data_IF_745088410176
#
_entry.id   IF_745088410176
#
_cell.length_a   1.000
_cell.length_b   1.000
_cell.length_c   1.000
_cell.angle_alpha   90.00
_cell.angle_beta   90.00
_cell.angle_gamma   90.00
#
_symmetry.space_group_name_H-M   'P 1'
#
loop_
_entity.id
_entity.type
_entity.pdbx_description
1 polymer ?
#
# COMPACT_ATOMS: atom_id res chain seq x y z
N UNK A 1 -10.90 -49.72 -15.44
CA UNK A 1 -12.43 -50.13 -14.19
C UNK A 1 -13.47 -49.31 -14.21
N UNK A 2 -14.21 -48.79 -14.98
CA UNK A 2 -15.79 -49.21 -14.79
C UNK A 2 -15.88 -47.75 -14.33
N UNK A 3 -17.30 -47.08 -14.81
CA UNK A 3 -17.96 -47.14 -16.46
C UNK A 3 -19.52 -46.24 -15.70
N UNK A 4 -19.30 -45.54 -16.86
CA UNK A 4 -20.74 -44.52 -17.06
C UNK A 4 -21.96 -45.44 -17.08
N UNK A 5 -22.81 -45.05 -16.95
CA UNK A 5 -23.99 -44.93 -17.97
C UNK A 5 -24.80 -44.02 -18.45
N UNK A 6 -24.73 -43.90 -19.77
CA UNK A 6 -25.96 -43.18 -20.63
C UNK A 6 -26.94 -43.98 -20.30
N UNK A 7 -27.92 -42.53 -20.59
CA UNK A 7 -29.24 -42.61 -21.59
C UNK A 7 -29.84 -41.58 -22.33
N UNK A 8 -30.10 -42.39 -23.63
CA UNK A 8 -30.19 -41.46 -24.63
C UNK A 8 -32.14 -41.71 -25.02
N UNK A 9 -32.59 -40.87 -25.79
CA UNK A 9 -33.61 -41.10 -26.11
C UNK A 9 -35.46 -39.68 -26.18
N UNK A 10 -35.90 -39.53 -27.22
CA UNK A 10 -36.08 -39.25 -28.58
C UNK A 10 -36.51 -38.12 -28.17
N UNK A 11 -36.60 -37.90 -30.67
CA UNK A 11 -37.64 -36.18 -30.84
C UNK A 11 -39.07 -37.08 -30.60
N UNK A 12 -39.29 -36.01 -30.77
CA UNK A 12 -40.59 -35.83 -31.72
C UNK A 12 -41.32 -34.12 -32.03
N UNK A 13 -41.35 -34.33 -33.61
CA UNK A 13 -41.68 -32.94 -34.31
C UNK A 13 -43.32 -32.74 -34.08
N UNK A 14 -43.80 -31.57 -33.86
CA UNK A 14 -44.82 -30.86 -34.52
C UNK A 14 -44.66 -29.86 -35.06
N UNK A 15 -44.97 -29.40 -36.48
CA UNK A 15 -44.33 -28.21 -37.42
C UNK A 15 -46.21 -27.95 -37.32
N UNK A 16 -46.47 -26.28 -36.62
CA UNK A 16 -47.52 -25.76 -37.02
C UNK A 16 -47.17 -23.93 -38.00
N UNK A 17 -46.94 -23.96 -38.81
CA UNK A 17 -46.48 -22.74 -39.42
C UNK A 17 -47.73 -22.17 -40.04
N UNK A 18 -48.05 -20.96 -39.59
CA UNK A 18 -48.80 -19.98 -40.19
C UNK A 18 -48.09 -18.36 -40.21
N UNK A 19 -48.20 -17.93 -41.62
CA UNK A 19 -47.50 -16.84 -42.01
C UNK A 19 -48.99 -15.74 -42.07
N UNK A 20 -48.04 -13.93 -42.00
CA UNK A 20 -48.63 -13.06 -42.41
C UNK A 20 -48.30 -12.05 -41.09
N UNK A 21 -47.66 -11.27 -41.80
CA UNK A 21 -47.32 -10.22 -42.53
C UNK A 21 -47.81 -8.68 -41.87
N UNK A 22 -46.81 -7.95 -42.70
CA UNK A 22 -46.72 -6.53 -42.76
C UNK A 22 -45.97 -6.07 -41.13
N UNK A 23 -45.00 -4.98 -41.30
CA UNK A 23 -44.71 -3.96 -42.04
C UNK A 23 -44.81 -2.42 -40.88
N UNK A 24 -43.57 -2.07 -40.51
CA UNK A 24 -43.28 -1.17 -39.67
C UNK A 24 -44.04 -0.15 -39.35
N UNK A 25 -43.77 0.61 -37.95
CA UNK A 25 -43.86 1.51 -37.44
C UNK A 25 -42.70 2.09 -36.18
N UNK A 26 -42.49 3.01 -36.32
CA UNK A 26 -41.52 3.61 -34.86
C UNK A 26 -42.21 3.39 -33.55
N UNK A 27 -42.35 3.30 -32.51
CA UNK A 27 -43.01 3.45 -31.11
C UNK A 27 -42.97 5.04 -30.99
N UNK A 28 -43.45 5.64 -30.97
CA UNK A 28 -43.69 7.07 -30.50
C UNK A 28 -43.49 6.95 -29.14
N UNK A 29 -43.10 8.15 -28.38
CA UNK A 29 -42.76 8.47 -27.06
C UNK A 29 -44.24 8.89 -26.94
N UNK A 30 -44.96 8.04 -25.93
CA UNK A 30 -45.93 8.45 -25.01
C UNK A 30 -45.40 9.32 -23.75
N UNK A 31 -45.85 10.94 -23.82
CA UNK A 31 -45.20 11.87 -23.41
C UNK A 31 -46.41 12.25 -22.23
N UNK A 32 -46.11 11.55 -21.09
CA UNK A 32 -47.28 11.69 -19.62
C UNK A 32 -46.39 13.08 -19.27
N UNK A 33 -47.25 14.33 -18.90
CA UNK A 33 -46.72 15.33 -18.55
C UNK A 33 -46.83 15.39 -16.77
N UNK A 34 -46.08 15.48 -16.52
CA UNK A 34 -45.88 15.97 -14.78
C UNK A 34 -45.44 14.58 -13.75
N UNK A 35 -43.79 14.05 -13.95
CA UNK A 35 -43.06 13.58 -12.73
C UNK A 35 -41.65 14.27 -13.20
N UNK A 36 -41.44 15.48 -11.96
CA UNK A 36 -39.99 15.80 -11.81
C UNK A 36 -39.23 14.73 -11.65
N UNK A 37 -38.54 13.80 -12.23
CA UNK A 37 -37.78 13.03 -11.82
C UNK A 37 -36.50 13.64 -11.48
N UNK A 38 -35.83 13.47 -10.57
CA UNK A 38 -34.81 14.37 -9.94
C UNK A 38 -33.11 14.34 -10.94
N UNK A 39 -33.17 15.59 -11.12
CA UNK A 39 -31.96 15.76 -12.87
C UNK A 39 -30.67 14.15 -12.73
N UNK A 40 -30.65 13.75 -11.46
CA UNK A 40 -29.43 13.65 -11.06
C UNK A 40 -29.31 11.98 -11.59
N UNK A 41 -31.03 11.43 -12.00
CA UNK A 41 -31.18 10.26 -12.47
C UNK A 41 -31.43 9.72 -13.74
N UNK A 42 -32.03 11.24 -14.41
CA UNK A 42 -31.90 11.55 -16.29
C UNK A 42 -30.46 11.49 -16.50
N UNK A 43 -29.83 11.80 -16.33
CA UNK A 43 -28.21 12.05 -16.58
C UNK A 43 -27.19 10.76 -16.43
N UNK A 44 -27.85 9.28 -15.95
CA UNK A 44 -27.17 7.84 -15.57
C UNK A 44 -27.57 7.25 -17.35
N UNK A 45 -28.87 7.70 -17.61
CA UNK A 45 -29.05 7.03 -18.87
C UNK A 45 -28.26 7.26 -20.24
N UNK A 46 -27.74 8.76 -20.04
CA UNK A 46 -27.55 9.02 -21.35
C UNK A 46 -25.95 8.99 -21.66
N UNK A 47 -24.88 8.19 -20.40
CA UNK A 47 -23.78 8.66 -20.36
C UNK A 47 -23.11 6.88 -21.36
N UNK A 48 -21.42 7.07 -21.67
CA UNK A 48 -21.00 6.29 -22.65
C UNK A 48 -20.35 5.08 -21.79
N UNK A 49 -21.05 4.04 -22.08
CA UNK A 49 -19.88 2.88 -21.25
C UNK A 49 -18.48 2.83 -20.53
N UNK A 50 -17.82 2.78 -20.02
CA UNK A 50 -16.50 2.93 -20.17
C UNK A 50 -16.12 1.46 -19.15
N UNK A 51 -15.01 0.66 -19.71
CA UNK A 51 -14.44 -0.08 -19.17
C UNK A 51 -13.14 0.36 -18.68
N UNK A 52 -12.27 0.48 -17.36
CA UNK A 52 -10.99 0.68 -17.00
C UNK A 52 -10.65 -0.20 -16.55
N UNK A 53 -9.54 -0.57 -16.93
CA UNK A 53 -8.21 -1.77 -16.24
C UNK A 53 -7.59 -0.85 -15.41
N UNK A 54 -7.74 -1.80 -14.43
CA UNK A 54 -6.72 -1.18 -13.47
C UNK A 54 -5.84 -2.77 -13.26
N UNK A 55 -4.48 -2.41 -12.72
CA UNK A 55 -3.41 -3.16 -12.73
C UNK A 55 -2.35 -2.55 -11.03
N UNK A 56 -1.73 -3.06 -10.39
CA UNK A 56 -0.68 -3.03 -9.64
C UNK A 56 0.73 -2.86 -9.94
N UNK A 57 1.51 -1.94 -9.44
CA UNK A 57 2.92 -0.86 -9.72
C UNK A 57 3.78 -1.78 -8.47
N UNK A 58 4.39 -2.71 -8.31
CA UNK A 58 5.32 -2.86 -7.22
C UNK A 58 4.95 -2.83 -5.69
N UNK A 59 3.35 -3.20 -5.58
CA UNK A 59 2.40 -3.51 -4.49
C UNK A 59 1.71 -5.11 -4.74
N UNK A 60 0.83 -5.44 -3.83
CA UNK A 60 0.56 -6.20 -3.97
C UNK A 60 -1.08 -6.10 -3.47
N UNK A 61 -2.13 -6.85 -4.62
CA UNK A 61 -3.90 -6.53 -4.48
C UNK A 61 -4.17 -7.77 -5.06
N UNK A 62 -5.28 -8.11 -4.69
CA UNK A 62 -6.15 -9.23 -5.15
C UNK A 62 -7.31 -8.49 -6.18
N UNK A 63 -7.61 -9.70 -6.91
CA UNK A 63 -9.18 -9.70 -7.82
C UNK A 63 -10.10 -8.90 -6.40
N UNK A 64 -10.56 -9.86 -5.64
CA UNK A 64 -11.57 -9.68 -4.76
C UNK A 64 -11.07 -8.80 -3.96
N UNK A 65 -10.31 -7.74 -3.40
CA UNK A 65 -10.11 -6.35 -2.74
C UNK A 65 -9.90 -4.92 -4.18
N UNK A 66 -9.91 -5.33 -5.47
CA UNK A 66 -10.45 -4.39 -6.07
C UNK A 66 -11.46 -4.69 -6.71
N UNK A 67 -12.81 -6.08 -6.42
CA UNK A 67 -13.40 -5.95 -6.68
C UNK A 67 -14.53 -5.25 -5.56
N UNK A 68 -14.20 -5.49 -4.24
CA UNK A 68 -14.83 -5.09 -2.99
C UNK A 68 -14.63 -3.83 -2.69
N UNK A 69 -13.40 -3.17 -2.86
CA UNK A 69 -12.80 -1.55 -2.36
C UNK A 69 -13.08 -0.64 -3.45
N UNK A 70 -13.21 -0.71 -4.76
CA UNK A 70 -12.86 0.03 -5.89
C UNK A 70 -14.17 -0.67 -6.73
N UNK A 71 -13.93 -1.86 -7.57
CA UNK A 71 -15.21 -2.19 -8.52
C UNK A 71 -16.48 -1.68 -8.42
N UNK A 72 -17.08 -2.39 -7.07
CA UNK A 72 -18.40 -2.20 -6.52
C UNK A 72 -18.82 -1.18 -6.18
N UNK A 73 -17.69 -0.27 -5.56
CA UNK A 73 -18.67 1.29 -5.39
C UNK A 73 -18.80 2.08 -6.18
N UNK A 74 -17.94 1.96 -7.18
CA UNK A 74 -17.18 2.94 -8.61
C UNK A 74 -19.12 2.33 -9.37
N UNK A 75 -18.88 1.05 -9.54
CA UNK A 75 -20.09 0.82 -10.58
C UNK A 75 -21.72 1.27 -9.72
N UNK A 76 -21.65 1.24 -8.31
CA UNK A 76 -22.90 1.40 -7.42
C UNK A 76 -23.00 3.30 -8.14
N UNK A 77 -22.05 3.60 -7.70
CA UNK A 77 -21.93 5.31 -7.82
C UNK A 77 -22.41 5.37 -9.45
N UNK A 78 -21.43 5.20 -10.39
CA UNK A 78 -21.29 5.12 -11.80
C UNK A 78 -21.67 4.21 -12.32
N UNK A 79 -22.74 3.65 -12.93
CA UNK A 79 -23.00 2.18 -13.37
C UNK A 79 -22.82 1.90 -14.53
N UNK A 80 -22.41 3.38 -15.51
CA UNK A 80 -21.97 3.25 -16.73
C UNK A 80 -20.06 2.77 -16.65
N UNK A 81 -19.84 2.81 -15.60
CA UNK A 81 -18.18 2.75 -15.22
C UNK A 81 -18.01 1.19 -15.00
N UNK A 82 -17.17 0.53 -15.57
CA UNK A 82 -16.78 -0.97 -14.85
C UNK A 82 -15.02 -0.97 -14.41
N UNK A 83 -14.73 -1.78 -13.43
CA UNK A 83 -13.18 -2.15 -13.49
C UNK A 83 -13.30 -3.34 -13.69
N UNK A 84 -12.19 -3.17 -14.30
CA UNK A 84 -11.63 -4.74 -14.61
C UNK A 84 -10.39 -4.44 -14.23
N UNK A 85 -9.92 -6.00 -13.34
CA UNK A 85 -8.50 -5.62 -12.54
C UNK A 85 -7.44 -6.75 -14.05
N UNK A 86 -6.43 -6.38 -14.37
CA UNK A 86 -5.59 -7.00 -15.38
C UNK A 86 -4.59 -7.90 -13.92
N UNK A 87 -5.15 -9.36 -13.81
CA UNK A 87 -3.80 -10.38 -13.38
C UNK A 87 -3.08 -10.19 -14.11
N UNK A 88 -1.84 -9.87 -12.59
CA UNK A 88 -0.41 -9.98 -13.58
C UNK A 88 0.51 -11.35 -13.25
N UNK A 89 -0.86 -11.96 -13.34
CA UNK A 89 0.31 -13.59 -13.20
C UNK A 89 0.34 -14.23 -14.49
N UNK A 90 1.23 -15.13 -14.86
CA UNK A 90 1.60 -15.88 -15.80
C UNK A 90 2.96 -15.10 -16.64
N UNK A 91 3.31 -13.44 -16.14
CA UNK A 91 4.05 -12.58 -17.43
C UNK A 91 3.86 -11.30 -17.39
N UNK A 92 2.41 -11.45 -17.22
CA UNK A 92 1.81 -9.77 -17.48
C UNK A 92 2.53 -8.78 -16.47
N UNK A 93 2.98 -8.09 -16.62
CA UNK A 93 3.70 -6.41 -16.30
C UNK A 93 3.55 -5.30 -16.58
N UNK A 94 3.26 -4.20 -15.25
CA UNK A 94 3.20 -2.80 -16.20
C UNK A 94 3.97 -2.34 -16.99
N UNK A 95 5.30 -2.81 -16.48
CA UNK A 95 6.40 -2.25 -18.12
C UNK A 95 6.27 -3.00 -19.18
N UNK A 96 5.84 -4.26 -19.03
CA UNK A 96 5.37 -5.31 -20.92
C UNK A 96 4.36 -4.34 -21.08
N UNK A 97 3.29 -4.02 -20.30
CA UNK A 97 1.91 -3.50 -20.91
C UNK A 97 2.35 -1.84 -21.97
N UNK A 98 3.17 -1.01 -20.94
CA UNK A 98 3.33 0.17 -21.55
C UNK A 98 4.15 -0.10 -23.06
N UNK A 99 5.52 -1.28 -22.81
CA UNK A 99 6.26 -1.24 -23.92
C UNK A 99 5.03 -2.02 -25.19
N UNK A 100 4.09 -2.32 -25.06
CA UNK A 100 2.73 -3.31 -26.11
C UNK A 100 2.73 -1.90 -26.51
N UNK A 101 2.39 -1.20 -26.09
CA UNK A 101 1.26 -0.02 -26.46
C UNK A 101 0.12 -0.09 -25.80
N UNK A 102 -0.04 -0.51 -24.81
CA UNK A 102 -1.06 -1.13 -24.25
C UNK A 102 -1.43 -0.92 -22.61
N UNK A 103 -0.96 0.17 -22.25
CA UNK A 103 -0.75 0.67 -21.06
C UNK A 103 -2.32 0.59 -19.53
N UNK A 104 -2.68 -0.13 -18.54
CA UNK A 104 -3.63 0.07 -18.05
C UNK A 104 -4.26 1.38 -18.05
N UNK A 105 -5.89 1.52 -17.62
CA UNK A 105 -6.39 3.05 -17.38
C UNK A 105 -6.10 3.76 -16.03
N UNK A 106 -5.72 2.72 -14.85
CA UNK A 106 -5.86 3.07 -13.55
C UNK A 106 -4.52 1.71 -13.07
N UNK A 107 -3.29 2.62 -12.36
CA UNK A 107 -2.33 2.02 -11.28
C UNK A 107 -2.54 1.92 -10.12
N UNK A 108 -2.12 1.05 -9.70
CA UNK A 108 -2.07 1.21 -8.02
C UNK A 108 -0.53 1.00 -7.73
N UNK A 109 -0.36 1.94 -6.89
CA UNK A 109 1.47 1.93 -6.42
C UNK A 109 1.00 2.51 -4.87
N UNK A 110 2.40 2.82 -4.57
CA UNK A 110 2.58 2.98 -3.50
C UNK A 110 3.62 4.30 -3.34
N UNK A 111 3.46 5.40 -2.33
CA UNK A 111 4.67 6.16 -2.03
C UNK A 111 6.04 6.19 -2.38
N UNK A 112 6.97 4.83 -2.12
CA UNK A 112 8.18 5.00 -2.47
C UNK A 112 8.38 4.36 -3.80
N UNK A 113 7.38 3.59 -4.45
CA UNK A 113 7.25 3.47 -6.25
C UNK A 113 7.11 4.64 -6.91
N UNK A 114 6.39 6.12 -6.47
CA UNK A 114 5.73 6.46 -7.32
C UNK A 114 6.35 7.39 -8.51
N UNK A 115 7.34 7.47 -7.56
CA UNK A 115 8.29 8.29 -8.85
C UNK A 115 8.84 7.15 -10.16
N UNK A 116 8.69 5.93 -10.02
CA UNK A 116 9.29 4.84 -10.64
C UNK A 116 8.10 4.63 -11.86
N UNK A 117 6.54 5.03 -11.53
CA UNK A 117 6.20 5.14 -12.72
C UNK A 117 6.01 6.76 -13.83
N UNK A 118 6.08 7.14 -12.48
CA UNK A 118 6.24 8.60 -13.77
C UNK A 118 7.42 8.80 -14.58
N UNK A 119 8.24 7.69 -14.30
CA UNK A 119 9.24 7.92 -15.71
C UNK A 119 8.37 6.93 -16.84
N UNK A 120 7.19 6.18 -17.37
CA UNK A 120 6.86 5.80 -18.13
C UNK A 120 6.21 6.60 -18.60
N UNK A 121 6.55 7.60 -19.06
CA UNK A 121 5.38 8.75 -19.85
C UNK A 121 3.49 8.05 -19.57
N UNK A 122 3.46 7.88 -18.32
CA UNK A 122 2.40 7.16 -18.07
C UNK A 122 1.39 8.41 -17.32
N UNK A 123 1.76 8.62 -16.23
CA UNK A 123 0.42 9.71 -15.33
C UNK A 123 -0.25 10.57 -15.95
N UNK A 124 -1.56 11.05 -16.10
CA UNK A 124 -2.10 12.11 -16.30
C UNK A 124 -2.10 13.08 -14.90
N UNK A 125 -1.83 14.12 -15.33
CA UNK A 125 -1.70 15.67 -14.34
C UNK A 125 -3.49 15.76 -14.33
N UNK A 126 -3.80 15.44 -12.96
CA UNK A 126 -4.99 15.53 -12.40
C UNK A 126 -5.72 17.38 -12.16
N UNK A 127 -4.50 17.86 -12.07
CA UNK A 127 -4.71 19.14 -11.78
C UNK A 127 -6.02 19.75 -12.55
N UNK A 128 -6.08 19.55 -14.04
CA UNK A 128 -7.30 20.46 -14.10
C UNK A 128 -9.12 19.78 -13.93
N UNK A 129 -8.62 18.62 -13.98
CA UNK A 129 -9.43 17.82 -13.10
C UNK A 129 -9.90 17.96 -11.63
N UNK A 130 -9.04 18.18 -10.80
CA UNK A 130 -9.35 18.95 -9.46
C UNK A 130 -10.26 20.34 -9.89
N UNK A 131 -9.45 20.89 -10.65
CA UNK A 131 -9.94 22.15 -10.58
C UNK A 131 -11.88 22.52 -11.50
N UNK A 132 -11.72 21.56 -11.84
CA UNK A 132 -13.24 21.16 -13.17
C UNK A 132 -14.67 20.74 -12.47
N UNK A 133 -13.88 19.54 -11.24
CA UNK A 133 -14.96 18.99 -10.71
C UNK A 133 -14.91 19.44 -8.81
N UNK A 134 -14.37 20.56 -9.02
CA UNK A 134 -14.41 21.35 -7.51
C UNK A 134 -14.12 20.33 -6.33
N UNK A 135 -13.00 19.19 -6.65
CA UNK A 135 -12.37 18.05 -5.60
C UNK A 135 -11.84 18.86 -4.33
N UNK A 136 -12.32 18.85 -3.13
CA UNK A 136 -11.45 19.54 -1.63
C UNK A 136 -11.02 18.80 -1.05
N UNK A 137 -9.47 19.41 -1.83
CA UNK A 137 -8.21 18.48 -1.22
C UNK A 137 -8.02 18.33 0.15
N UNK A 138 -8.55 19.74 0.80
CA UNK A 138 -8.67 19.55 2.16
C UNK A 138 -9.55 18.42 3.25
N UNK A 139 -10.24 17.87 2.84
CA UNK A 139 -11.04 16.65 3.26
C UNK A 139 -9.84 15.12 3.23
N UNK A 140 -8.67 15.40 2.60
CA UNK A 140 -7.98 13.96 2.97
C UNK A 140 -6.54 14.60 3.71
N UNK A 141 -6.32 13.69 4.12
CA UNK A 141 -5.32 13.87 5.00
C UNK A 141 -3.72 14.11 4.13
N UNK A 142 -3.02 15.61 4.68
CA UNK A 142 -2.69 16.44 3.76
C UNK A 142 -0.73 15.81 3.43
N UNK A 143 -0.90 14.88 4.23
CA UNK A 143 1.20 14.14 4.37
C UNK A 143 0.70 13.19 2.84
N UNK A 144 -0.31 12.72 2.58
CA UNK A 144 -0.33 11.94 1.65
C UNK A 144 -0.43 12.74 0.13
N UNK A 145 -1.21 13.99 0.43
CA UNK A 145 -1.30 15.07 -0.70
C UNK A 145 -0.27 15.79 -1.18
N UNK A 146 0.74 16.56 -0.20
CA UNK A 146 2.10 16.43 -0.21
C UNK A 146 3.16 15.72 -0.70
N UNK A 147 2.89 14.50 -0.11
CA UNK A 147 3.68 13.47 -1.00
C UNK A 147 3.87 13.42 -2.70
N UNK A 148 2.32 13.27 -3.03
CA UNK A 148 2.26 13.62 -4.30
C UNK A 148 2.49 14.81 -5.13
N UNK A 149 1.99 15.62 -4.65
CA UNK A 149 2.45 16.57 -5.18
C UNK A 149 4.30 17.11 -5.37
N UNK A 150 5.06 16.35 -4.26
CA UNK A 150 6.25 16.23 -4.10
C UNK A 150 7.00 15.81 -5.13
N UNK A 151 6.75 15.02 -5.94
CA UNK A 151 6.90 13.97 -7.23
C UNK A 151 6.71 14.60 -8.16
N UNK A 152 5.67 15.83 -8.33
CA UNK A 152 5.20 16.44 -9.91
C UNK A 152 6.60 17.35 -9.88
N UNK A 153 7.35 17.19 -11.20
CA UNK A 153 8.58 18.66 -10.80
C UNK A 153 7.84 19.96 -11.01
N UNK A 154 6.34 19.93 -10.95
CA UNK A 154 5.56 21.36 -10.89
C UNK A 154 4.63 21.58 -9.89
N UNK A 155 4.47 20.29 -9.02
CA UNK A 155 3.43 20.19 -8.22
C UNK A 155 2.13 19.63 -8.61
N UNK A 156 2.32 18.51 -10.23
CA UNK A 156 1.53 17.94 -10.40
C UNK A 156 0.91 16.94 -9.52
N UNK A 157 -0.50 16.39 -9.90
CA UNK A 157 -1.48 15.33 -8.91
C UNK A 157 -1.95 14.54 -10.34
N UNK A 158 -0.88 13.18 -10.28
CA UNK A 158 -1.05 11.92 -10.67
C UNK A 158 -1.80 11.24 -10.11
N UNK A 159 -2.61 11.40 -9.44
CA UNK A 159 -3.21 10.55 -9.09
C UNK A 159 -3.81 10.96 -6.94
N UNK A 160 -4.55 10.25 -6.59
CA UNK A 160 -5.61 10.37 -5.32
C UNK A 160 -4.99 9.34 -4.30
N UNK A 161 -5.01 9.59 -3.16
CA UNK A 161 -4.83 8.48 -2.13
C UNK A 161 -6.03 7.87 -2.15
N UNK A 162 -5.42 6.42 -1.89
CA UNK A 162 -6.65 5.03 -1.74
C UNK A 162 -6.86 4.57 -0.04
N UNK A 163 -5.97 4.71 0.03
CA UNK A 163 -5.96 4.77 1.31
C UNK A 163 -4.02 4.71 2.06
N UNK A 164 -4.14 4.79 3.61
CA UNK A 164 -2.72 4.83 4.08
C UNK A 164 -2.61 3.50 4.77
N UNK A 165 -1.07 3.04 4.30
CA UNK A 165 -0.62 1.90 5.52
C UNK A 165 0.51 2.73 6.23
N UNK A 166 0.75 1.85 7.46
CA UNK A 166 1.78 2.30 8.47
C UNK A 166 2.19 1.22 8.96
N UNK A 167 3.33 1.54 9.17
CA UNK A 167 4.88 0.51 9.93
C UNK A 167 4.69 0.47 11.31
N UNK A 168 4.75 -0.92 11.73
CA UNK A 168 4.35 -1.12 13.14
C UNK A 168 5.02 -2.32 13.89
N UNK A 169 4.87 -2.29 15.50
CA UNK A 169 5.98 -3.18 15.71
C UNK A 169 4.94 -4.11 16.41
N UNK A 170 4.56 -5.68 16.13
CA UNK A 170 3.68 -6.90 15.79
C UNK A 170 5.02 -7.32 17.10
N UNK A 171 4.18 -7.88 18.11
CA UNK A 171 5.23 -9.13 19.12
C UNK A 171 3.75 -10.15 19.01
N UNK A 172 5.14 -11.52 19.41
CA UNK A 172 3.84 -12.84 20.22
C UNK A 172 4.10 -12.99 21.49
N UNK A 173 2.94 -13.07 21.74
CA UNK A 173 2.47 -12.77 23.23
C UNK A 173 2.97 -14.25 23.99
N UNK A 174 3.12 -15.40 23.74
CA UNK A 174 3.40 -16.81 23.88
C UNK A 174 5.06 -16.66 24.33
N UNK A 175 5.25 -15.82 23.22
CA UNK A 175 7.25 -15.54 23.60
C UNK A 175 7.62 -15.11 24.71
N UNK A 176 6.53 -13.53 24.40
CA UNK A 176 6.97 -12.89 25.78
C UNK A 176 6.37 -13.46 27.53
N UNK A 177 5.24 -14.22 27.33
CA UNK A 177 4.58 -15.41 28.84
C UNK A 177 6.24 -16.28 29.22
N UNK A 178 6.12 -16.89 27.88
CA UNK A 178 7.54 -18.18 28.07
C UNK A 178 8.70 -17.52 28.56
N UNK A 179 8.78 -16.13 28.53
CA UNK A 179 10.50 -15.78 28.56
C UNK A 179 10.47 -14.89 29.61
N UNK A 180 9.29 -15.06 30.54
CA UNK A 180 8.85 -14.04 31.49
C UNK A 180 9.11 -12.34 31.12
N UNK A 181 8.89 -11.84 30.24
CA UNK A 181 9.35 -10.66 29.47
C UNK A 181 7.83 -9.20 29.40
N UNK A 182 8.27 -8.64 30.09
CA UNK A 182 6.90 -7.90 29.89
C UNK A 182 6.70 -7.16 28.36
N UNK A 183 5.33 -6.86 28.18
CA UNK A 183 4.95 -6.43 27.11
C UNK A 183 5.65 -5.39 26.37
N UNK A 184 5.93 -4.93 25.00
CA UNK A 184 6.48 -3.62 24.41
C UNK A 184 4.92 -2.89 24.56
N UNK A 185 5.57 -1.58 24.80
CA UNK A 185 4.59 -0.36 24.99
C UNK A 185 4.35 0.23 23.63
N UNK A 186 3.08 1.23 23.83
CA UNK A 186 3.72 2.42 23.00
C UNK A 186 4.44 3.34 23.47
N UNK A 187 4.87 4.25 22.79
CA UNK A 187 6.06 5.14 22.94
C UNK A 187 7.21 4.75 23.66
N UNK A 188 7.52 3.35 23.23
CA UNK A 188 9.19 2.74 23.56
C UNK A 188 10.08 3.76 22.75
N UNK A 189 11.04 3.30 23.52
CA UNK A 189 12.58 4.04 22.52
C UNK A 189 13.56 3.15 21.43
N UNK A 190 14.15 3.98 20.68
CA UNK A 190 14.97 2.25 20.20
C UNK A 190 15.44 1.82 20.86
N UNK A 191 16.38 2.13 22.34
CA UNK A 191 16.87 1.92 23.09
C UNK A 191 16.14 0.61 24.24
N UNK A 192 15.04 1.30 24.14
CA UNK A 192 13.88 0.00 25.18
C UNK A 192 13.69 -1.06 24.05
N UNK A 193 13.55 -0.80 22.39
CA UNK A 193 13.55 -1.89 21.84
C UNK A 193 14.90 -3.10 22.26
N UNK A 194 15.64 -2.48 21.95
CA UNK A 194 17.35 -2.82 21.81
C UNK A 194 17.24 -3.85 23.11
N UNK A 195 16.79 -3.38 23.98
CA UNK A 195 16.62 -4.03 25.74
C UNK A 195 15.92 -5.36 25.48
N UNK A 196 14.50 -5.14 25.20
CA UNK A 196 13.68 -5.81 25.12
C UNK A 196 14.28 -7.09 24.16
N UNK A 197 14.67 -6.46 23.11
CA UNK A 197 15.30 -7.84 21.93
C UNK A 197 16.42 -8.46 22.65
N UNK A 198 17.32 -8.14 23.15
CA UNK A 198 18.65 -8.40 24.04
C UNK A 198 17.98 -9.44 25.59
N UNK A 199 16.75 -8.90 25.69
CA UNK A 199 16.39 -9.95 26.76
C UNK A 199 15.52 -11.45 25.78
N UNK A 200 14.83 -11.25 24.42
CA UNK A 200 14.50 -12.04 23.74
C UNK A 200 15.30 -12.99 23.65
N UNK A 201 16.46 -12.95 22.72
CA UNK A 201 17.56 -13.41 21.96
C UNK A 201 17.89 -14.06 22.98
N UNK A 202 17.48 -15.81 22.31
CA UNK A 202 18.08 -16.52 23.47
C UNK A 202 18.43 -17.50 22.74
N UNK A 203 19.34 -18.54 22.77
CA UNK A 203 18.92 -20.25 22.63
C UNK A 203 18.30 -21.05 23.67
N UNK A 204 17.52 -21.82 23.73
CA UNK A 204 16.28 -22.63 24.52
C UNK A 204 16.06 -24.11 23.74
N UNK A 205 16.48 -24.93 24.42
CA UNK A 205 16.27 -26.61 24.06
C UNK A 205 16.62 -26.51 22.24
N UNK A 206 17.75 -26.25 22.05
CA UNK A 206 18.76 -26.06 20.67
C UNK A 206 17.76 -25.25 19.72
N UNK A 207 16.69 -24.76 20.13
CA UNK A 207 16.17 -23.58 19.25
C UNK A 207 16.25 -22.65 19.46
N UNK A 208 16.93 -21.45 18.47
CA UNK A 208 17.05 -20.02 18.43
C UNK A 208 16.07 -19.00 18.50
N UNK A 209 15.86 -18.65 19.64
CA UNK A 209 14.81 -17.24 19.82
C UNK A 209 15.61 -16.10 19.00
N UNK A 210 14.85 -14.97 18.48
CA UNK A 210 15.21 -13.77 18.74
C UNK A 210 14.12 -12.93 18.78
N UNK A 211 15.10 -11.91 19.64
CA UNK A 211 13.81 -10.55 20.19
C UNK A 211 13.24 -9.75 18.91
N UNK A 212 13.80 -9.72 18.08
CA UNK A 212 13.14 -8.72 17.33
C UNK A 212 13.94 -8.90 15.88
N UNK A 213 12.90 -8.90 14.40
CA UNK A 213 13.34 -8.69 13.32
C UNK A 213 13.22 -7.04 12.89
N UNK A 214 14.49 -6.53 12.54
CA UNK A 214 14.25 -5.12 12.01
C UNK A 214 14.68 -5.02 10.71
N UNK A 215 14.48 -3.93 9.99
CA UNK A 215 14.37 -3.32 8.89
C UNK A 215 15.82 -3.32 8.45
N UNK A 216 16.08 -3.03 7.36
CA UNK A 216 17.91 -2.78 7.14
C UNK A 216 17.95 -0.83 7.32
N UNK A 217 19.02 -0.52 7.14
CA UNK A 217 19.42 0.97 7.22
C UNK A 217 18.49 2.03 6.58
N UNK A 218 17.98 1.60 5.11
CA UNK A 218 16.99 2.54 4.45
C UNK A 218 16.09 2.60 5.17
N UNK A 219 15.16 1.25 5.70
CA UNK A 219 14.12 1.16 6.44
C UNK A 219 13.95 2.30 8.03
N UNK A 220 14.97 2.20 8.14
CA UNK A 220 15.14 3.23 9.77
C UNK A 220 14.62 4.42 9.13
N UNK A 221 15.74 4.55 8.49
CA UNK A 221 15.69 6.44 8.01
C UNK A 221 14.09 6.95 7.12
N UNK A 222 13.93 5.69 6.32
CA UNK A 222 12.38 6.01 5.90
C UNK A 222 11.24 6.24 7.06
N UNK A 223 11.54 5.25 8.21
CA UNK A 223 10.78 5.60 9.53
C UNK A 223 10.87 7.01 9.68
N UNK A 224 11.92 7.74 9.86
CA UNK A 224 12.54 9.05 10.44
C UNK A 224 12.07 10.04 9.56
N UNK A 225 11.50 10.05 8.41
CA UNK A 225 11.87 10.65 7.22
C UNK A 225 13.00 11.25 6.39
N UNK A 226 14.23 10.34 6.53
CA UNK A 226 15.34 10.53 5.84
C UNK A 226 15.38 10.66 4.86
N UNK A 227 15.65 11.93 3.98
CA UNK A 227 15.77 11.42 2.41
C UNK A 227 16.83 11.29 2.16
N UNK A 228 16.48 9.74 0.87
CA UNK A 228 18.23 9.40 0.85
C UNK A 228 18.98 10.04 -0.19
N UNK A 229 17.94 11.28 -1.12
CA UNK A 229 18.28 12.57 -2.31
C UNK A 229 17.88 13.86 -1.54
N UNK A 230 19.63 14.22 -1.41
CA UNK A 230 19.45 15.89 -1.34
C UNK A 230 18.74 16.50 -2.52
N UNK A 231 16.88 17.53 -1.91
CA UNK A 231 16.70 17.93 -3.22
C UNK A 231 17.25 19.17 -3.75
N UNK A 232 17.87 19.59 -3.28
CA UNK A 232 18.65 20.88 -3.91
C UNK A 232 19.68 20.51 -4.93
N UNK A 233 20.91 19.48 -4.18
CA UNK A 233 21.72 18.65 -5.03
C UNK A 233 21.78 17.96 -6.15
N UNK A 234 20.57 17.02 -5.98
CA UNK A 234 20.17 15.80 -6.92
C UNK A 234 21.06 14.64 -6.11
N UNK A 235 21.62 14.51 -5.62
CA UNK A 235 22.99 13.71 -5.11
C UNK A 235 22.44 12.70 -3.37
N UNK A 236 22.68 12.00 -3.26
CA UNK A 236 23.15 11.46 -2.24
C UNK A 236 23.38 11.85 -1.15
N UNK A 237 22.97 11.80 0.46
CA UNK A 237 23.76 12.98 1.36
C UNK A 237 23.27 11.87 2.54
N UNK A 238 24.47 11.04 2.74
CA UNK A 238 24.53 10.01 3.77
C UNK A 238 24.85 10.02 4.96
N UNK A 239 26.37 10.95 4.70
CA UNK A 239 26.89 11.74 5.93
C UNK A 239 26.47 12.30 6.94
N UNK A 240 25.10 12.94 6.65
CA UNK A 240 24.82 13.42 8.23
C UNK A 240 24.23 13.04 9.13
N UNK A 241 23.74 13.80 9.72
CA UNK A 241 23.89 13.30 11.58
C UNK A 241 22.55 12.13 11.34
N UNK A 242 21.49 12.20 11.27
CA UNK A 242 20.40 11.66 11.02
C UNK A 242 20.73 10.32 10.42
N UNK A 243 21.36 9.82 9.17
CA UNK A 243 21.60 8.91 9.13
C UNK A 243 23.06 8.10 9.35
N UNK A 244 24.05 8.39 10.25
CA UNK A 244 24.87 8.45 11.48
C UNK A 244 24.12 7.80 12.93
N UNK A 245 23.49 8.57 13.17
CA UNK A 245 22.52 8.00 14.19
C UNK A 245 21.39 6.58 13.84
N UNK A 246 20.96 6.54 12.39
CA UNK A 246 20.12 5.59 12.52
C UNK A 246 20.84 4.20 12.32
N UNK A 247 21.98 4.24 11.56
CA UNK A 247 23.09 3.11 11.69
C UNK A 247 23.10 2.43 12.56
N UNK A 248 23.81 3.43 13.88
CA UNK A 248 23.87 3.29 15.09
C UNK A 248 23.07 2.42 15.76
N UNK A 249 21.23 2.58 15.56
CA UNK A 249 20.01 1.88 15.91
C UNK A 249 20.55 0.67 15.28
N UNK A 250 20.52 0.62 13.97
CA UNK A 250 20.91 -0.76 13.21
C UNK A 250 21.53 -1.84 13.69
N UNK A 251 23.15 -0.90 13.94
CA UNK A 251 24.56 -1.97 15.15
C UNK A 251 23.92 -1.82 16.31
N UNK A 252 23.29 -1.62 17.35
CA UNK A 252 22.61 -1.72 18.19
C UNK A 252 21.62 -2.91 18.95
N UNK A 253 20.60 -2.73 17.39
CA UNK A 253 19.60 -4.00 17.24
C UNK A 253 20.87 -5.25 16.74
N UNK A 254 21.79 -5.19 16.08
CA UNK A 254 22.57 -6.16 15.39
C UNK A 254 23.18 -6.71 16.91
N UNK A 255 23.80 -6.17 17.63
CA UNK A 255 24.52 -6.42 19.25
C UNK A 255 23.79 -7.40 19.79
N UNK A 256 22.43 -7.51 19.27
CA UNK A 256 21.57 -8.05 20.27
C UNK A 256 21.99 -9.53 20.02
N UNK A 257 22.66 -9.88 19.11
CA UNK A 257 22.89 -11.07 18.52
C UNK A 257 21.60 -11.67 17.69
N UNK A 258 21.16 -11.26 16.84
CA UNK A 258 20.06 -11.24 15.69
C UNK A 258 20.82 -11.86 14.47
N UNK A 259 20.37 -12.54 14.25
CA UNK A 259 20.60 -13.27 12.76
C UNK A 259 19.76 -12.83 11.66
N UNK A 260 18.99 -12.08 11.81
CA UNK A 260 17.66 -11.50 10.47
C UNK A 260 16.73 -13.13 9.80
N UNK A 261 16.51 -13.45 11.19
CA UNK A 261 15.40 -14.61 10.18
C UNK A 261 13.99 -14.16 9.64
N UNK A 262 13.75 -14.92 8.72
CA UNK A 262 12.79 -14.15 7.55
C UNK A 262 11.10 -14.11 8.66
N UNK A 263 10.31 -13.69 8.08
CA UNK A 263 9.00 -13.14 8.34
C UNK A 263 8.04 -14.27 9.20
N UNK A 264 8.57 -15.21 8.15
CA UNK A 264 7.75 -16.84 8.68
C UNK A 264 8.45 -17.59 10.23
N UNK A 265 9.85 -16.47 10.77
CA UNK A 265 9.60 -17.45 12.21
C UNK A 265 9.13 -16.79 12.63
N UNK A 266 8.30 -15.52 12.89
CA UNK A 266 7.30 -14.76 13.50
C UNK A 266 6.06 -15.86 13.74
N UNK A 267 5.16 -15.73 12.14
CA UNK A 267 3.79 -16.28 11.93
C UNK A 267 3.45 -17.67 11.93
N UNK A 268 4.87 -18.41 11.41
CA UNK A 268 4.47 -19.49 11.27
C UNK A 268 5.36 -20.76 12.54
N UNK A 269 6.92 -20.08 12.33
CA UNK A 269 7.78 -21.18 13.04
C UNK A 269 7.41 -20.66 15.09
N UNK A 270 7.10 -19.44 15.35
CA UNK A 270 6.79 -18.90 16.18
C UNK A 270 7.94 -18.69 17.26
N UNK A 271 9.18 -18.42 16.80
CA UNK A 271 10.73 -18.54 17.30
C UNK A 271 11.16 -17.17 17.12
N UNK A 272 10.45 -16.16 16.53
CA UNK A 272 11.05 -14.52 16.79
C UNK A 272 9.63 -13.58 17.60
N UNK A 273 9.95 -13.27 18.76
CA UNK A 273 9.41 -12.37 20.09
C UNK A 273 8.51 -11.03 19.17
N UNK A 274 9.49 -10.71 18.58
CA UNK A 274 8.96 -8.87 17.66
C UNK A 274 9.04 -8.98 15.99
N UNK A 275 8.45 -8.50 15.58
CA UNK A 275 8.35 -8.63 13.88
C UNK A 275 8.15 -6.73 13.37
N UNK A 276 8.86 -5.98 13.15
CA UNK A 276 8.45 -4.74 12.36
C UNK A 276 7.74 -4.91 10.60
N UNK A 277 7.11 -4.48 10.26
CA UNK A 277 6.41 -4.79 9.41
C UNK A 277 5.03 -3.67 9.25
N UNK A 278 5.00 -3.17 7.83
CA UNK A 278 3.58 -2.69 7.41
C UNK A 278 2.18 -3.98 8.18
N UNK A 279 1.22 -2.78 8.45
CA UNK A 279 0.15 -3.17 8.81
C UNK A 279 -0.89 -4.44 8.18
N UNK A 280 -0.92 -4.02 6.54
CA UNK A 280 -1.63 -4.60 5.99
C UNK A 280 -0.79 -6.18 5.56
N UNK A 281 0.62 -6.03 4.86
CA UNK A 281 1.07 -7.41 4.90
C UNK A 281 0.81 -8.22 6.16
N UNK A 282 1.07 -7.77 7.51
CA UNK A 282 1.05 -8.43 8.87
C UNK A 282 -0.66 -8.77 8.87
N UNK A 283 -1.39 -8.47 8.41
CA UNK A 283 -2.69 -8.83 8.69
C UNK A 283 -2.74 -9.94 7.45
N UNK A 284 -2.12 -9.57 6.43
CA UNK A 284 -2.51 -11.04 5.51
C UNK A 284 -1.64 -12.01 5.94
N UNK A 285 -0.84 -12.23 6.62
CA UNK A 285 0.59 -12.98 7.17
C UNK A 285 -0.70 -13.62 8.62
N UNK A 286 -1.13 -13.09 9.18
CA UNK A 286 -2.65 -13.46 10.32
C UNK A 286 -3.51 -14.25 9.17
N UNK A 287 -3.81 -13.82 8.60
CA UNK A 287 -4.80 -14.76 7.97
C UNK A 287 -4.89 -15.73 7.28
N UNK A 288 -3.13 -15.72 6.77
CA UNK A 288 -2.78 -16.98 6.22
C UNK A 288 -2.75 -18.05 7.06
N UNK A 289 -2.19 -18.00 8.34
CA UNK A 289 -2.36 -18.43 9.64
C UNK A 289 -3.75 -18.92 9.67
N UNK A 290 -4.28 -18.10 10.20
CA UNK A 290 -5.81 -18.69 10.12
C UNK A 290 -6.83 -19.77 9.06
N UNK A 291 -6.28 -19.57 8.15
CA UNK A 291 -6.62 -20.13 6.90
C UNK A 291 -5.66 -21.42 7.06
N UNK A 292 -4.69 -21.71 7.67
CA UNK A 292 -4.06 -23.04 7.46
C UNK A 292 -4.80 -23.87 8.90
N UNK A 293 -5.24 -23.65 9.80
CA UNK A 293 -6.38 -23.55 10.95
C UNK A 293 -5.17 -23.71 11.82
N UNK A 294 -3.83 -22.85 11.94
CA UNK A 294 -3.19 -22.46 12.68
C UNK A 294 -3.36 -21.27 13.57
N UNK A 295 -3.04 -20.90 14.79
CA UNK A 295 -3.62 -19.58 15.15
C UNK A 295 -1.81 -19.21 15.48
N UNK A 296 -2.17 -17.81 16.06
CA UNK A 296 -0.96 -16.49 16.18
C UNK A 296 -1.25 -15.61 17.43
N UNK A 297 -0.70 -16.30 18.37
CA UNK A 297 -1.20 -15.30 19.59
C UNK A 297 -0.34 -13.68 19.71
N UNK A 298 -0.77 -13.04 18.91
CA UNK A 298 -0.14 -11.72 18.54
C UNK A 298 -0.96 -10.13 19.04
N UNK A 299 -0.27 -9.34 19.37
CA UNK A 299 -0.42 -8.07 19.44
C UNK A 299 0.48 -7.01 18.43
N UNK A 300 -0.28 -5.91 18.69
CA UNK A 300 1.07 -4.48 17.80
C UNK A 300 0.94 -3.30 19.31
N UNK A 301 2.25 -2.64 19.17
CA UNK A 301 2.31 -1.26 19.32
C UNK A 301 3.16 -0.55 18.35
N UNK A 302 2.57 0.89 18.44
CA UNK A 302 3.38 1.89 18.14
C UNK A 302 5.13 1.31 17.76
N UNK A 303 5.79 1.52 16.12
CA UNK A 303 6.91 1.47 16.02
C UNK A 303 7.84 2.87 17.19
N UNK A 304 8.95 1.91 17.28
CA UNK A 304 9.66 2.82 18.75
C UNK A 304 9.97 4.33 17.93
N UNK A 305 9.72 5.51 18.99
CA UNK A 305 10.44 6.80 18.55
C UNK A 305 11.54 7.02 18.75
N UNK A 306 12.35 7.66 17.92
CA UNK A 306 13.65 8.23 18.63
C UNK A 306 14.00 9.81 19.33
N UNK A 307 14.83 9.94 20.23
CA UNK A 307 14.69 10.48 21.33
C UNK A 307 14.79 12.10 21.02
N UNK A 308 15.13 12.53 19.96
CA UNK A 308 15.30 13.71 19.18
C UNK A 308 13.95 14.08 18.56
N UNK A 309 13.02 13.39 18.35
CA UNK A 309 11.98 13.53 18.01
C UNK A 309 10.28 12.92 18.77
N UNK A 310 10.18 13.29 19.84
CA UNK A 310 9.25 12.73 20.76
C UNK A 310 7.78 13.01 20.16
N UNK A 311 6.96 12.20 19.94
CA UNK A 311 5.59 11.99 19.59
C UNK A 311 5.35 11.86 18.30
N UNK A 312 7.01 11.79 17.50
CA UNK A 312 6.90 11.53 15.88
C UNK A 312 7.35 10.14 15.75
N UNK A 313 7.06 8.99 15.10
CA UNK A 313 7.57 7.84 15.29
C UNK A 313 6.22 6.79 13.53
N UNK A 314 7.25 6.20 13.28
CA UNK A 314 6.88 5.50 11.95
C UNK A 314 6.61 5.87 10.56
N UNK A 315 6.63 5.69 9.63
CA UNK A 315 6.48 5.83 8.14
C UNK A 315 5.12 5.59 7.51
N UNK A 316 4.25 6.36 6.96
CA UNK A 316 3.28 6.70 6.10
C UNK A 316 3.83 5.92 5.23
N UNK A 317 2.68 4.75 4.42
CA UNK A 317 2.86 4.30 3.27
C UNK A 317 1.24 4.24 2.45
N UNK A 318 1.20 6.00 2.05
CA UNK A 318 -0.17 6.07 1.36
C UNK A 318 0.51 5.39 0.02
N UNK A 319 -1.14 4.78 -0.63
CA UNK A 319 -0.84 4.22 -1.71
C UNK A 319 -2.01 5.20 -2.67
N UNK A 320 -1.51 5.23 -3.68
CA UNK A 320 -2.13 6.03 -5.24
C UNK A 320 -3.05 4.74 -5.98
N UNK A 321 -4.12 5.95 -6.24
CA UNK A 321 -4.35 5.20 -7.22
C UNK A 321 -4.18 6.22 -8.47
N UNK A 322 -3.16 5.88 -9.97
CA UNK A 322 -2.92 6.84 -11.00
C UNK A 322 -3.60 7.04 -11.78
N UNK A 323 -3.79 7.86 -12.64
CA UNK A 323 -4.67 7.79 -14.04
C UNK A 323 -3.83 7.91 -15.35
N UNK A 324 -3.92 7.22 -15.86
CA UNK A 324 -2.79 7.06 -17.40
C UNK A 324 -3.55 8.38 -18.04
N UNK A 325 -2.46 9.10 -19.09
CA UNK A 325 -3.08 10.14 -19.50
C UNK A 325 -2.86 9.33 -21.21
N UNK A 326 -2.87 8.02 -21.26
CA UNK A 326 -2.99 7.67 -22.76
C UNK A 326 -4.44 6.92 -22.83
N UNK A 327 -5.43 6.78 -21.24
CA UNK A 327 -6.68 6.13 -21.28
C UNK A 327 -7.30 6.95 -22.77
N UNK A 328 -8.74 6.30 -23.02
CA UNK A 328 -9.23 6.72 -23.92
C UNK A 328 -10.83 7.64 -22.67
N UNK A 329 -10.79 6.83 -21.40
CA UNK A 329 -11.51 7.36 -20.75
C UNK A 329 -11.05 8.35 -19.29
N UNK A 330 -10.71 9.20 -19.00
CA UNK A 330 -9.78 10.14 -18.44
C UNK A 330 -11.11 10.77 -17.34
N UNK A 331 -12.13 11.20 -17.74
CA UNK A 331 -12.56 11.44 -17.37
C UNK A 331 -13.40 10.44 -16.20
N UNK A 332 -14.29 9.89 -16.88
CA UNK A 332 -14.63 8.50 -15.96
C UNK A 332 -13.54 7.74 -15.25
N UNK A 333 -12.07 7.67 -15.44
CA UNK A 333 -11.19 7.25 -14.80
C UNK A 333 -10.91 8.23 -13.43
N UNK A 334 -10.74 9.61 -13.90
CA UNK A 334 -10.85 10.68 -12.72
C UNK A 334 -11.89 10.43 -11.90
N UNK A 335 -13.65 11.01 -12.39
CA UNK A 335 -14.03 10.29 -11.30
C UNK A 335 -14.42 8.67 -10.22
N UNK A 336 -13.83 7.92 -11.05
CA UNK A 336 -13.89 6.71 -9.97
C UNK A 336 -12.59 7.27 -8.97
N UNK A 337 -11.69 7.14 -9.78
CA UNK A 337 -10.78 7.95 -8.17
C UNK A 337 -10.81 8.08 -7.18
N UNK A 338 -11.18 9.90 -7.88
CA UNK A 338 -11.92 10.83 -6.91
C UNK A 338 -13.04 10.71 -5.64
N UNK A 339 -13.83 9.56 -6.63
CA UNK A 339 -14.80 9.04 -5.73
C UNK A 339 -14.42 8.15 -4.53
N UNK A 340 -13.25 7.33 -4.96
CA UNK A 340 -12.65 5.96 -4.11
C UNK A 340 -11.98 6.85 -3.46
N UNK A 341 -11.23 7.67 -3.64
CA UNK A 341 -10.65 8.52 -2.56
C UNK A 341 -11.32 9.67 -1.60
N UNK A 342 -12.21 10.51 -2.16
CA UNK A 342 -13.11 11.53 -1.28
C UNK A 342 -14.25 10.94 -0.38
N UNK A 343 -14.93 9.89 -1.03
CA UNK A 343 -16.29 8.96 -0.57
C UNK A 343 -16.00 9.16 0.75
N UNK A 344 -16.62 9.32 1.80
CA UNK A 344 -17.08 8.87 3.65
C UNK A 344 -17.62 7.51 3.54
N UNK A 345 -18.40 7.06 2.30
CA UNK A 345 -18.87 5.88 2.74
C UNK A 345 -17.66 4.58 2.06
N UNK A 346 -17.00 4.90 0.77
CA UNK A 346 -15.59 4.16 0.59
C UNK A 346 -14.67 4.21 1.66
N UNK A 347 -14.36 5.38 2.40
CA UNK A 347 -13.47 5.06 3.17
C UNK A 347 -13.78 4.60 4.31
N UNK A 348 -14.85 5.10 4.88
CA UNK A 348 -15.44 3.73 5.68
C UNK A 348 -15.61 2.60 5.98
N UNK A 349 -15.92 2.05 4.48
CA UNK A 349 -15.87 0.48 3.92
C UNK A 349 -14.28 0.15 4.20
N UNK A 350 -13.55 0.73 3.92
CA UNK A 350 -11.91 0.88 3.60
C UNK A 350 -11.59 0.41 5.22
N UNK A 351 -12.24 1.56 5.82
CA UNK A 351 -11.92 1.62 7.30
C UNK A 351 -11.96 0.05 8.67
N UNK A 352 -13.72 -0.11 8.19
CA UNK A 352 -13.85 -1.25 8.54
C UNK A 352 -13.18 -2.49 8.78
N UNK A 353 -12.39 -2.40 7.58
CA UNK A 353 -11.82 -3.87 6.88
C UNK A 353 -10.39 -3.80 7.18
N UNK A 354 -9.68 -2.71 8.07
CA UNK A 354 -8.24 -2.35 8.55
C UNK A 354 -7.38 -1.73 7.63
N UNK A 355 -8.21 -0.97 7.15
CA UNK A 355 -7.21 0.42 5.96
C UNK A 355 -7.40 1.74 6.43
N UNK A 356 -6.42 2.13 6.30
CA UNK A 356 -6.12 3.37 7.45
C UNK A 356 -6.99 4.26 6.15
N UNK A 357 -7.99 5.26 6.89
CA UNK A 357 -8.60 6.59 5.70
C UNK A 357 -7.28 7.34 5.27
N UNK A 358 -7.92 7.30 3.69
CA UNK A 358 -7.26 8.81 3.53
C UNK A 358 -8.12 10.01 3.69
N UNK A 359 -9.20 9.98 4.85
CA UNK A 359 -9.61 11.10 4.60
C UNK A 359 -9.33 11.73 6.04
N UNK A 360 -8.92 13.17 6.32
CA UNK A 360 -9.03 13.46 7.85
C UNK A 360 -10.45 13.68 8.57
N UNK A 361 -10.42 12.41 8.76
CA UNK A 361 -11.84 11.54 9.68
C UNK A 361 -11.44 11.09 10.79
N UNK A 362 -11.95 12.15 12.31
CA UNK A 362 -11.61 10.83 13.66
C UNK A 362 -13.09 9.59 13.56
N UNK A 363 -13.92 10.01 12.91
CA UNK A 363 -15.19 9.40 12.83
C UNK A 363 -14.95 8.47 12.44
N UNK A 364 -14.47 8.47 10.91
CA UNK A 364 -14.01 6.82 10.04
C UNK A 364 -12.77 6.47 10.52
N UNK A 365 -11.81 6.86 11.11
CA UNK A 365 -10.61 6.31 12.01
C UNK A 365 -11.30 5.79 13.30
N UNK A 366 -12.06 5.99 13.97
CA UNK A 366 -13.08 5.11 14.82
C UNK A 366 -13.63 3.75 14.60
N UNK A 367 -13.53 3.72 13.32
CA UNK A 367 -14.87 2.61 12.23
C UNK A 367 -13.30 1.49 12.03
N UNK A 368 -12.13 1.86 12.08
CA UNK A 368 -11.02 0.73 12.23
C UNK A 368 -10.94 -0.12 12.48
N UNK A 369 -11.14 -1.56 11.75
CA UNK A 369 -11.18 -2.99 11.82
C UNK A 369 -12.29 -3.56 12.68
N UNK A 370 -13.53 -2.81 12.73
CA UNK A 370 -14.62 -3.43 12.96
C UNK A 370 -15.81 -4.32 12.28
N UNK A 371 -14.82 -4.62 10.79
CA UNK A 371 -15.43 -5.65 10.30
C UNK A 371 -14.28 -6.85 10.12
N UNK A 372 -13.18 -6.77 11.01
CA UNK A 372 -12.06 -7.55 10.58
C UNK A 372 -11.67 -7.85 11.76
N UNK A 373 -11.80 -9.65 11.77
CA UNK A 373 -12.17 -10.20 12.79
C UNK A 373 -10.44 -10.58 12.96
N UNK A 374 -9.66 -10.46 12.37
CA UNK A 374 -7.85 -10.15 12.66
C UNK A 374 -7.44 -9.24 13.82
N UNK A 375 -8.12 -8.51 14.24
CA UNK A 375 -7.87 -7.03 14.56
C UNK A 375 -8.55 -6.87 16.17
N UNK A 376 -9.74 -8.01 15.91
CA UNK A 376 -10.50 -8.05 17.14
C UNK A 376 -9.61 -8.31 18.71
N UNK A 377 -10.21 -7.58 19.48
CA UNK A 377 -8.97 -7.81 20.82
C UNK A 377 -7.70 -7.39 20.78
N UNK A 378 -7.01 -6.98 19.79
CA UNK A 378 -5.84 -5.81 19.50
C UNK A 378 -5.76 -4.47 19.95
N UNK A 379 -4.58 -3.92 20.39
CA UNK A 379 -4.46 -2.67 20.22
C UNK A 379 -4.22 -1.78 19.08
N UNK A 380 -6.01 -1.48 19.06
CA UNK A 380 -5.72 -1.06 17.75
C UNK A 380 -5.55 0.85 17.50
N UNK A 381 -5.61 1.57 18.74
CA UNK A 381 -5.20 2.70 18.97
C UNK A 381 -3.82 2.51 18.92
N UNK A 382 -2.57 1.78 19.00
CA UNK A 382 -0.77 1.88 18.49
C UNK A 382 -0.97 2.65 17.13
N UNK A 383 -2.12 2.50 16.29
CA UNK A 383 -1.86 2.74 15.15
C UNK A 383 -2.11 4.88 14.88
N UNK A 384 -2.72 5.03 15.96
CA UNK A 384 -2.93 6.16 15.38
C UNK A 384 -2.13 7.06 16.78
N UNK A 385 -1.77 6.54 17.46
CA UNK A 385 -0.82 6.85 18.55
C UNK A 385 -0.27 8.42 18.31
N UNK A 386 0.60 7.96 17.18
CA UNK A 386 2.15 9.01 17.07
C UNK A 386 1.55 9.89 15.55
N UNK A 387 1.95 11.10 15.55
CA UNK A 387 2.10 11.52 14.32
C UNK A 387 3.29 10.67 13.69
N UNK A 388 3.39 10.70 12.23
CA UNK A 388 4.18 9.92 11.18
C UNK A 388 5.04 10.79 11.07
N UNK A 389 6.45 10.39 10.90
CA UNK A 389 7.79 11.20 10.20
C UNK A 389 7.32 11.67 8.26
N UNK A 390 7.52 13.05 8.17
CA UNK A 390 7.02 13.22 7.01
C UNK A 390 7.78 12.60 5.93
N UNK A 391 6.67 12.57 4.79
CA UNK A 391 7.46 11.77 3.82
C UNK A 391 8.46 12.52 3.67
N UNK A 392 9.58 11.52 2.68
CA UNK A 392 10.85 11.81 2.47
C UNK A 392 10.76 12.70 0.84
N UNK A 393 11.32 13.66 0.36
CA UNK A 393 11.51 13.65 -1.05
C UNK A 393 11.49 12.52 -1.89
N UNK A 394 11.18 12.05 -2.45
CA UNK A 394 11.28 10.61 -3.47
C UNK A 394 11.44 10.95 -5.13
N UNK A 395 12.34 10.29 -5.65
CA UNK A 395 13.22 10.41 -6.48
C UNK A 395 13.49 9.28 -7.38
N UNK A 396 13.84 8.92 -9.00
CA UNK A 396 13.81 8.04 -9.24
C UNK A 396 15.50 7.13 -9.29
N UNK A 397 16.64 8.19 -8.67
CA UNK A 397 17.76 7.94 -8.04
C UNK A 397 17.60 7.78 -6.75
N UNK A 398 16.93 7.01 -6.08
CA UNK A 398 16.22 6.35 -5.09
C UNK A 398 17.10 4.98 -5.28
N UNK A 399 16.64 4.35 -6.19
CA UNK A 399 16.89 3.06 -6.76
C UNK A 399 17.98 2.53 -7.15
N UNK A 400 18.94 3.78 -7.25
CA UNK A 400 20.47 3.31 -7.23
C UNK A 400 21.03 3.49 -6.34
N UNK A 401 20.68 4.59 -5.36
CA UNK A 401 21.24 4.96 -3.88
C UNK A 401 20.88 4.26 -2.95
N UNK A 402 20.05 3.53 -3.05
CA UNK A 402 19.45 3.06 -1.66
C UNK A 402 19.94 1.62 -0.85
N UNK A 403 20.26 0.88 -2.15
CA UNK A 403 21.23 -0.48 -2.37
C UNK A 403 22.45 -0.09 -1.64
N UNK A 404 23.09 0.94 -1.93
CA UNK A 404 24.35 1.68 -0.94
C UNK A 404 24.63 1.85 0.23
N UNK A 405 23.36 2.09 0.61
CA UNK A 405 22.88 2.59 2.18
C UNK A 405 22.71 1.59 2.75
N UNK A 406 22.34 0.48 2.34
CA UNK A 406 21.96 -0.66 2.89
C UNK A 406 23.42 -1.86 3.16
N UNK A 407 24.22 -1.85 2.24
CA UNK A 407 26.00 -2.29 2.32
C UNK A 407 26.17 -1.53 3.36
N UNK A 408 26.57 -0.10 3.79
CA UNK A 408 26.80 0.72 4.43
C UNK A 408 26.36 -0.10 5.51
N UNK A 409 24.66 -0.01 6.29
CA UNK A 409 24.34 -1.03 7.01
C UNK A 409 25.08 -2.31 7.49
N UNK A 410 25.04 -3.29 6.60
CA UNK A 410 25.61 -4.02 6.45
C UNK A 410 27.01 -4.19 7.33
N UNK A 411 27.99 -3.49 6.20
CA UNK A 411 29.81 -3.12 6.62
C UNK A 411 29.39 -2.92 8.55
N UNK A 412 28.40 -2.10 8.69
CA UNK A 412 29.06 -1.65 10.06
C UNK A 412 28.75 -2.30 11.29
N UNK A 413 27.46 -3.57 10.40
CA UNK A 413 26.67 -4.60 11.39
C UNK A 413 27.83 -5.71 11.63
N UNK A 414 28.32 -5.86 10.71
CA UNK A 414 29.30 -7.29 10.90
C UNK A 414 30.37 -6.40 11.19
N UNK A 415 31.02 -5.40 11.75
CA UNK A 415 32.19 -5.08 12.37
C UNK A 415 33.24 -4.81 11.11
N UNK A 416 33.02 -4.77 9.77
CA UNK A 416 34.14 -5.01 8.72
C UNK A 416 34.35 -3.30 8.50
N UNK A 417 33.76 -2.20 8.90
CA UNK A 417 33.71 -0.94 9.07
C UNK A 417 33.34 -0.27 10.01
N UNK A 418 33.61 1.26 10.10
CA UNK A 418 33.40 2.33 10.92
C UNK A 418 32.10 2.79 10.38
N UNK A 419 31.36 3.45 11.02
CA UNK A 419 30.40 4.67 10.52
C UNK A 419 30.70 5.51 9.37
N UNK A 420 31.66 6.39 9.58
CA UNK A 420 32.03 7.57 8.77
C UNK A 420 32.44 6.77 7.25
N UNK A 421 33.54 5.53 7.36
CA UNK A 421 34.19 5.13 6.25
C UNK A 421 32.75 4.20 5.67
N UNK A 422 31.81 3.55 6.33
CA UNK A 422 31.01 3.20 5.78
C UNK A 422 29.90 3.86 5.31
N UNK A 423 29.65 5.11 5.69
CA UNK A 423 28.76 5.51 4.86
C UNK A 423 29.38 6.53 3.65
N UNK A 424 30.93 7.19 3.63
CA UNK A 424 31.48 7.71 3.54
C UNK A 424 31.27 6.96 1.65
N UNK A 425 31.81 5.94 1.66
CA UNK A 425 32.25 5.05 0.55
C UNK A 425 30.57 4.56 0.40
N UNK A 426 29.77 4.96 0.37
CA UNK A 426 28.31 4.03 0.05
C UNK A 426 27.35 5.07 -0.34
N UNK A 427 27.74 6.88 -0.34
CA UNK A 427 27.72 8.17 -0.93
C UNK A 427 28.44 8.19 -2.43
N UNK A 428 29.40 7.95 -1.70
CA UNK A 428 30.88 8.20 -3.21
C UNK A 428 30.25 6.98 -4.21
N UNK A 429 29.59 6.11 -3.80
CA UNK A 429 29.12 4.67 -5.05
C UNK A 429 27.90 5.38 -5.44
N UNK A 430 26.66 5.69 -4.64
CA UNK A 430 25.51 6.19 -5.32
C UNK A 430 26.02 7.31 -6.18
N UNK A 431 26.35 8.57 -5.58
CA UNK A 431 26.55 9.53 -6.66
C UNK A 431 27.39 8.97 -7.42
N UNK A 432 28.07 8.62 -8.10
CA UNK A 432 28.69 7.98 -9.25
C UNK A 432 27.40 7.10 -10.12
N UNK A 433 26.53 6.72 -9.70
CA UNK A 433 25.76 5.76 -10.31
C UNK A 433 24.65 6.87 -10.60
N UNK A 434 24.53 7.89 -10.09
CA UNK A 434 23.63 8.84 -10.14
C UNK A 434 24.26 9.77 -10.77
N UNK A 435 25.05 9.78 -11.13
CA UNK A 435 26.39 11.30 -12.29
C UNK A 435 26.01 10.24 -13.42
N UNK A 436 26.02 8.83 -13.43
CA UNK A 436 26.12 7.83 -14.90
C UNK A 436 25.07 8.06 -15.68
N UNK A 437 23.85 8.06 -14.70
CA UNK A 437 22.46 8.26 -15.28
C UNK A 437 22.20 9.27 -15.95
N UNK A 438 22.77 10.19 -15.15
CA UNK A 438 22.43 12.10 -15.68
C UNK A 438 23.25 12.22 -17.13
N UNK A 439 24.08 11.28 -17.41
CA UNK A 439 25.13 11.39 -18.78
C UNK A 439 24.52 10.40 -20.14
#
# INVERSE_FOLDING_TARGET
>A
MFRKPIYTCTMFALAASMIAGCGGTKPEAVNVPGQNVPEAAAAVATAEPATLKIMYFATLITQEAVDQFIGEPVKKKYPHITIEYVNTGGGVSFQKMIEQGTPPDLVITDYPNLSAVTDYAYPLDLNPYLETYKVNLNQLDASPVQGIRNVGPKGEIFGLPWYVDKFMLFYNKDLFDKFAVAYPTDQMTYEDLVNVSRRLTRKEDQVQYEGVRWGNLHTVGMQWGIPIINKQTGKADFQNDLWKRALGVVKDIHETGITNLPNEAFYKEKRMAMLTQWLNPMLGFAESVANSGQTLNWDMVSIPQHREAPGISGAAKPIYLLVSQSSKYKEQAFQAVSYISTSEEVQSLLSQYGKITALNSEAIRKQFGTKNELVKGKNIEAIFKHQTAPLPYSTNYEKLASPELNIAGTDVASGSKDVNTALREAEERANKKIEAQLK
#
